data_IF_837311417123
#
_entry.id   IF_837311417123
#
_cell.length_a   1.000
_cell.length_b   1.000
_cell.length_c   1.000
_cell.angle_alpha   90.00
_cell.angle_beta   90.00
_cell.angle_gamma   90.00
#
_symmetry.space_group_name_H-M   'P 1'
#
loop_
_entity.id
_entity.type
_entity.pdbx_description
1 polymer ?
#
# COMPACT_ATOMS: atom_id res chain seq x y z
N UNK A 1 16.06 8.94 -20.57
CA UNK A 1 15.58 7.18 -19.65
C UNK A 1 14.62 6.74 -20.39
N UNK A 2 14.36 5.18 -19.97
CA UNK A 2 13.46 4.41 -19.94
C UNK A 2 13.05 3.92 -19.25
N UNK A 3 11.99 3.53 -18.48
CA UNK A 3 11.15 3.51 -17.47
C UNK A 3 10.15 2.31 -17.39
N UNK A 4 9.92 1.54 -16.80
CA UNK A 4 9.13 0.33 -16.54
C UNK A 4 8.72 0.34 -15.21
N UNK A 5 7.23 0.37 -15.31
CA UNK A 5 6.46 0.28 -13.90
C UNK A 5 5.36 -1.19 -14.67
N UNK A 6 5.95 -1.96 -12.75
CA UNK A 6 5.24 -3.26 -12.24
C UNK A 6 4.13 -2.97 -12.16
N UNK A 7 3.16 -3.78 -12.83
CA UNK A 7 1.76 -3.56 -12.17
C UNK A 7 0.29 -2.34 -12.78
N UNK A 8 -0.95 -2.68 -12.39
CA UNK A 8 -2.25 -1.95 -12.88
C UNK A 8 -3.01 -1.18 -12.23
N UNK A 9 -2.82 -1.25 -10.55
CA UNK A 9 -3.46 -0.01 -9.89
C UNK A 9 -3.51 1.17 -9.83
N UNK A 10 -3.94 1.69 -9.04
CA UNK A 10 -4.17 3.51 -8.74
C UNK A 10 -2.80 4.02 -8.01
N UNK A 11 -2.13 2.81 -7.77
CA UNK A 11 -0.68 3.35 -7.21
C UNK A 11 0.14 3.45 -8.26
N UNK A 12 0.19 2.69 -8.92
CA UNK A 12 0.81 2.65 -10.48
C UNK A 12 0.60 3.41 -11.05
N UNK A 13 -0.55 3.66 -11.41
CA UNK A 13 -1.33 5.26 -12.29
C UNK A 13 -0.58 6.20 -11.66
N UNK A 14 -0.12 6.65 -10.26
CA UNK A 14 0.18 7.71 -9.61
C UNK A 14 1.70 7.74 -9.46
N UNK A 15 2.38 6.62 -9.63
CA UNK A 15 3.49 6.62 -10.02
C UNK A 15 4.09 6.63 -11.48
N UNK A 16 3.27 6.45 -12.38
CA UNK A 16 3.65 6.44 -13.97
C UNK A 16 2.98 8.19 -13.99
N UNK A 17 2.18 8.90 -13.16
CA UNK A 17 1.55 9.96 -13.59
C UNK A 17 2.98 11.26 -13.06
N UNK A 18 3.57 10.44 -11.57
CA UNK A 18 4.68 11.29 -11.45
C UNK A 18 5.82 11.11 -12.03
N UNK A 19 6.44 10.32 -12.30
CA UNK A 19 7.32 9.60 -13.22
C UNK A 19 7.39 10.25 -14.52
N UNK A 20 5.93 10.78 -15.01
CA UNK A 20 6.02 11.03 -16.52
C UNK A 20 6.10 13.02 -16.16
N UNK A 21 6.51 13.37 -15.01
CA UNK A 21 6.95 15.43 -14.88
C UNK A 21 8.61 15.31 -14.82
N UNK A 22 9.26 13.55 -14.65
CA UNK A 22 10.82 13.83 -14.95
C UNK A 22 11.01 14.36 -16.25
N UNK A 23 12.40 15.49 -15.88
CA UNK A 23 13.20 15.63 -17.26
C UNK A 23 14.19 14.41 -17.92
N UNK A 24 14.41 13.65 -17.02
CA UNK A 24 15.00 12.21 -17.45
C UNK A 24 14.77 11.80 -18.10
N UNK A 25 13.32 11.57 -18.22
CA UNK A 25 12.62 10.19 -18.66
C UNK A 25 12.03 10.72 -20.27
N UNK A 26 12.40 10.03 -20.79
CA UNK A 26 11.47 9.53 -22.40
C UNK A 26 10.45 8.87 -23.07
N UNK A 27 10.43 8.03 -22.29
CA UNK A 27 9.86 6.96 -22.54
C UNK A 27 9.12 5.80 -20.75
N UNK A 28 8.28 5.58 -20.82
CA UNK A 28 7.45 4.92 -19.69
C UNK A 28 7.18 3.74 -20.57
N UNK A 29 6.60 1.89 -20.07
CA UNK A 29 6.20 1.66 -20.22
C UNK A 29 5.43 1.15 -18.81
N UNK A 30 4.65 0.70 -19.16
CA UNK A 30 3.75 -0.84 -17.36
C UNK A 30 3.28 -1.54 -18.13
N UNK A 31 3.45 -2.64 -17.22
CA UNK A 31 3.02 -4.11 -17.33
C UNK A 31 2.91 -4.48 -16.09
N UNK A 32 0.66 -4.91 -16.49
CA UNK A 32 0.29 -5.04 -17.58
C UNK A 32 -0.45 -2.89 -17.86
N UNK A 33 -0.43 -2.67 -16.66
CA UNK A 33 -0.96 -1.24 -17.10
C UNK A 33 -2.51 -1.45 -16.67
N UNK A 34 -3.11 -0.41 -16.80
CA UNK A 34 -4.68 0.01 -17.33
C UNK A 34 -5.16 1.35 -18.48
N UNK A 35 -6.10 2.00 -18.55
CA UNK A 35 -6.64 2.52 -19.47
C UNK A 35 -6.28 3.98 -18.63
N UNK A 36 -6.29 4.44 -17.97
CA UNK A 36 -5.65 5.85 -17.05
C UNK A 36 -4.37 5.51 -17.01
N UNK A 37 -3.64 4.95 -17.00
CA UNK A 37 -2.07 4.73 -16.96
C UNK A 37 -1.09 4.80 -18.73
N UNK A 38 -2.31 4.71 -19.59
CA UNK A 38 -2.08 4.39 -21.14
C UNK A 38 -1.82 5.64 -21.36
N UNK A 39 -2.64 6.89 -20.40
CA UNK A 39 -1.99 8.74 -21.11
C UNK A 39 -0.49 8.87 -20.89
N UNK A 40 0.39 7.94 -20.01
CA UNK A 40 1.26 8.40 -19.29
C UNK A 40 2.56 7.26 -19.61
N UNK A 41 1.84 6.04 -20.57
CA UNK A 41 3.20 5.58 -20.68
C UNK A 41 2.65 4.15 -21.46
N UNK A 42 3.46 3.01 -22.25
CA UNK A 42 3.20 2.38 -23.52
C UNK A 42 2.16 0.72 -22.27
N UNK A 43 1.45 0.30 -22.81
CA UNK A 43 0.68 -0.77 -21.86
C UNK A 43 1.52 -1.85 -22.27
N UNK A 44 1.96 -2.68 -21.48
CA UNK A 44 2.79 -4.12 -22.26
C UNK A 44 1.97 -5.03 -21.99
N UNK A 45 1.51 -5.87 -22.50
CA UNK A 45 0.72 -7.25 -22.27
C UNK A 45 1.84 -8.38 -21.42
N UNK A 46 2.20 -8.18 -20.58
CA UNK A 46 2.86 -9.14 -19.68
C UNK A 46 2.57 -9.26 -18.22
N UNK A 47 1.92 -9.79 -18.16
CA UNK A 47 1.72 -10.17 -16.35
C UNK A 47 2.55 -9.70 -15.14
N UNK A 48 2.22 -9.36 -14.23
CA UNK A 48 3.11 -8.95 -13.04
C UNK A 48 3.87 -9.96 -12.42
N UNK A 49 3.68 -11.08 -12.59
CA UNK A 49 4.27 -12.62 -11.97
C UNK A 49 4.78 -13.33 -13.07
N UNK A 50 4.85 -12.96 -14.50
CA UNK A 50 5.78 -13.03 -15.63
C UNK A 50 6.84 -12.62 -15.43
N UNK A 51 7.56 -12.94 -14.65
CA UNK A 51 9.38 -12.36 -14.31
C UNK A 51 10.47 -12.68 -15.18
N UNK A 52 10.62 -13.61 -16.02
CA UNK A 52 11.25 -13.67 -17.06
C UNK A 52 11.09 -12.96 -18.10
N UNK A 53 9.44 -12.77 -18.84
CA UNK A 53 8.94 -12.03 -19.77
C UNK A 53 9.26 -10.72 -19.37
N UNK A 54 9.26 -10.47 -18.13
CA UNK A 54 9.28 -8.94 -17.95
C UNK A 54 11.04 -8.31 -18.07
N UNK A 55 11.80 -9.48 -17.69
CA UNK A 55 13.67 -9.02 -17.52
C UNK A 55 13.35 -9.16 -19.12
N UNK A 56 13.12 -9.72 -20.14
CA UNK A 56 13.34 -9.97 -21.30
C UNK A 56 12.93 -8.62 -22.29
N UNK A 57 11.67 -8.09 -21.88
CA UNK A 57 11.41 -6.83 -22.45
C UNK A 57 12.08 -5.71 -22.12
N UNK A 58 12.14 -6.04 -20.38
CA UNK A 58 13.43 -4.29 -20.02
C UNK A 58 14.77 -4.85 -20.84
N UNK A 59 14.87 -5.56 -21.21
CA UNK A 59 16.45 -5.74 -21.88
C UNK A 59 16.33 -5.01 -23.20
N UNK A 60 15.54 -6.20 -23.96
CA UNK A 60 15.61 -5.96 -25.43
C UNK A 60 14.94 -4.59 -25.72
N UNK A 61 14.26 -4.10 -24.52
CA UNK A 61 13.71 -2.17 -24.76
C UNK A 61 14.41 -1.25 -24.03
N UNK A 62 16.08 -1.63 -23.62
CA UNK A 62 16.87 -0.92 -23.10
C UNK A 62 15.96 -0.03 -21.64
N UNK A 63 15.29 -0.98 -21.11
CA UNK A 63 14.87 -0.31 -19.83
C UNK A 63 15.96 0.43 -19.25
N UNK A 64 16.22 1.23 -18.21
CA UNK A 64 17.43 1.84 -17.56
C UNK A 64 16.63 1.33 -16.33
N UNK A 65 15.50 2.12 -16.02
CA UNK A 65 15.11 1.62 -14.50
C UNK A 65 13.88 1.03 -14.40
N UNK A 66 13.30 -0.29 -13.75
CA UNK A 66 12.58 -0.69 -13.31
C UNK A 66 11.16 -0.89 -12.15
N UNK A 67 10.37 -0.33 -11.57
CA UNK A 67 9.75 0.19 -10.34
C UNK A 67 8.77 -0.87 -10.62
N UNK A 68 8.69 -1.69 -9.34
CA UNK A 68 8.06 -2.56 -8.82
C UNK A 68 7.12 -1.98 -8.07
N UNK A 69 5.52 -1.63 -8.64
CA UNK A 69 4.65 -0.77 -7.77
C UNK A 69 3.55 -2.50 -6.72
N UNK A 70 4.03 -3.75 -6.59
CA UNK A 70 3.14 -4.09 -6.16
C UNK A 70 3.81 -5.51 -5.18
N UNK A 71 3.33 -6.10 -4.44
CA UNK A 71 3.73 -6.57 -3.54
C UNK A 71 3.66 -7.94 -4.09
N UNK A 72 2.64 -9.12 -4.45
CA UNK A 72 3.12 -10.29 -5.00
C UNK A 72 4.38 -10.26 -5.65
N UNK A 73 4.60 -9.64 -6.91
CA UNK A 73 5.62 -9.89 -7.86
C UNK A 73 7.28 -9.53 -6.47
N UNK A 74 7.14 -8.43 -5.63
CA UNK A 74 7.83 -8.29 -4.82
C UNK A 74 8.40 -9.82 -3.90
N UNK A 75 7.65 -9.96 -3.33
CA UNK A 75 7.47 -11.58 -2.70
C UNK A 75 7.98 -12.40 -2.85
N UNK A 76 8.04 -12.43 -4.52
CA UNK A 76 7.46 -13.46 -5.58
C UNK A 76 9.82 -13.78 -6.10
N UNK A 77 9.94 -12.40 -5.92
CA UNK A 77 11.48 -12.88 -5.88
C UNK A 77 11.40 -11.96 -7.51
N UNK A 78 10.46 -10.83 -8.14
CA UNK A 78 10.80 -10.59 -9.35
C UNK A 78 12.40 -9.38 -9.28
N UNK A 79 12.86 -8.90 -7.79
CA UNK A 79 13.86 -7.94 -8.02
C UNK A 79 15.06 -9.21 -8.57
N UNK A 80 15.12 -10.12 -7.76
CA UNK A 80 16.34 -10.91 -7.72
C UNK A 80 16.79 -11.87 -9.29
N UNK A 81 15.28 -11.72 -9.91
CA UNK A 81 15.21 -11.94 -11.87
C UNK A 81 15.93 -10.53 -12.10
N UNK A 82 15.51 -9.53 -12.07
CA UNK A 82 16.08 -8.30 -12.95
C UNK A 82 17.26 -8.28 -12.66
N UNK A 83 18.35 -8.31 -10.98
CA UNK A 83 19.23 -7.87 -10.87
C UNK A 83 20.35 -9.14 -11.21
N UNK A 84 19.76 -10.37 -11.56
CA UNK A 84 20.53 -11.35 -12.22
C UNK A 84 20.95 -11.17 -13.70
N UNK A 85 20.20 -10.96 -14.27
CA UNK A 85 20.22 -10.06 -15.90
C UNK A 85 20.68 -8.56 -15.56
N UNK A 86 21.67 -8.34 -14.45
CA UNK A 86 22.20 -6.70 -14.79
C UNK A 86 20.93 -5.82 -14.85
N UNK A 87 20.33 -5.67 -14.68
CA UNK A 87 18.68 -4.80 -14.87
C UNK A 87 18.53 -4.10 -13.66
N UNK A 88 18.79 -2.74 -13.45
CA UNK A 88 18.22 -1.60 -12.42
C UNK A 88 16.70 -2.07 -11.93
N UNK A 89 17.06 -1.98 -10.55
CA UNK A 89 15.29 -2.04 -10.53
C UNK A 89 15.11 -1.55 -9.21
N UNK A 90 14.33 -1.34 -8.81
CA UNK A 90 13.45 -0.45 -7.69
C UNK A 90 12.48 -1.30 -6.75
N UNK A 91 12.75 -2.04 -5.61
CA UNK A 91 12.54 -2.61 -4.68
C UNK A 91 13.39 -3.36 -4.21
N UNK A 92 12.33 -4.31 -3.22
CA UNK A 92 13.70 -5.24 -2.35
C UNK A 92 13.54 -6.44 -2.86
N UNK A 93 14.27 -6.74 -2.87
CA UNK A 93 15.09 -8.38 -3.33
C UNK A 93 13.90 -9.61 -2.46
N UNK A 94 13.04 -10.89 -2.71
CA UNK A 94 12.71 -11.73 -1.91
C UNK A 94 12.95 -11.89 -0.43
N UNK A 95 14.26 -11.98 -0.12
CA UNK A 95 14.58 -12.07 1.34
C UNK A 95 14.46 -10.70 2.21
N UNK A 96 13.94 -9.36 1.89
CA UNK A 96 13.97 -8.38 2.24
C UNK A 96 12.11 -8.26 2.21
N UNK A 97 11.48 -8.32 0.97
CA UNK A 97 10.34 -8.48 0.87
C UNK A 97 9.48 -9.13 1.88
N UNK A 98 10.15 -10.22 2.64
CA UNK A 98 9.35 -10.82 3.49
C UNK A 98 9.40 -10.48 4.54
N UNK A 99 9.21 -9.01 5.29
CA UNK A 99 8.90 -8.21 5.95
C UNK A 99 7.65 -8.46 5.60
N UNK A 100 6.72 -8.04 4.48
CA UNK A 100 5.42 -8.25 4.33
C UNK A 100 4.96 -9.66 3.90
N UNK A 101 6.15 -10.58 3.47
CA UNK A 101 5.20 -11.72 3.04
C UNK A 101 5.14 -12.52 3.70
N UNK A 102 5.95 -12.25 5.34
CA UNK A 102 5.46 -13.35 6.46
C UNK A 102 5.69 -12.09 8.11
N UNK A 103 4.13 -11.87 7.99
CA UNK A 103 3.89 -11.74 9.66
C UNK A 103 4.81 -12.09 10.80
N UNK A 104 4.42 -13.47 10.46
CA UNK A 104 5.65 -14.22 11.26
C UNK A 104 6.70 -13.69 12.01
N UNK A 105 7.74 -13.15 10.64
CA UNK A 105 9.08 -12.86 10.85
C UNK A 105 8.74 -11.39 10.80
N UNK A 106 8.26 -10.87 10.78
CA UNK A 106 8.24 -9.24 11.02
C UNK A 106 7.97 -9.02 12.36
N UNK A 107 7.18 -9.96 13.23
CA UNK A 107 6.50 -9.67 14.61
C UNK A 107 7.77 -10.06 15.54
N UNK A 108 8.62 -11.68 14.81
CA UNK A 108 10.03 -11.86 15.59
C UNK A 108 11.21 -11.02 15.03
N UNK A 109 11.24 -10.05 14.32
CA UNK A 109 12.19 -8.83 13.99
C UNK A 109 11.78 -8.17 14.76
N UNK A 110 10.82 -7.58 15.17
CA UNK A 110 10.17 -6.52 15.94
C UNK A 110 10.81 -6.60 17.31
N UNK A 111 10.56 -8.27 18.17
CA UNK A 111 10.77 -8.49 19.30
C UNK A 111 12.27 -8.84 19.72
N UNK A 112 12.80 -9.01 18.36
CA UNK A 112 14.76 -9.58 18.91
C UNK A 112 15.01 -7.95 19.18
N UNK A 113 14.85 -7.15 18.25
CA UNK A 113 15.31 -5.78 17.65
C UNK A 113 14.61 -4.37 18.66
N UNK A 114 13.78 -5.03 19.59
CA UNK A 114 13.18 -4.16 20.71
C UNK A 114 11.90 -2.70 19.69
N UNK A 115 11.85 -3.07 18.56
CA UNK A 115 10.53 -2.13 17.92
C UNK A 115 9.20 -2.37 18.52
N UNK A 116 8.40 -1.08 19.14
CA UNK A 116 7.37 -1.00 19.52
C UNK A 116 6.16 -1.73 18.03
N UNK A 117 5.69 -3.17 18.82
CA UNK A 117 4.50 -3.64 18.47
C UNK A 117 3.73 -4.36 19.23
N UNK A 118 2.45 -4.53 19.35
CA UNK A 118 1.77 -5.41 19.83
C UNK A 118 2.06 -6.87 20.32
N UNK A 119 1.68 -7.47 21.56
CA UNK A 119 2.35 -8.77 21.80
C UNK A 119 1.79 -9.66 21.27
N UNK A 120 2.57 -10.88 21.26
CA UNK A 120 2.08 -11.72 20.17
C UNK A 120 2.68 -13.13 20.59
N UNK A 121 2.06 -13.94 19.86
CA UNK A 121 3.18 -15.17 19.90
C UNK A 121 2.47 -16.09 18.24
N UNK A 122 3.26 -17.11 17.62
CA UNK A 122 3.19 -17.79 16.57
C UNK A 122 3.18 -18.91 16.50
N UNK A 123 2.22 -19.66 16.25
CA UNK A 123 2.03 -21.09 15.95
C UNK A 123 1.80 -21.81 14.67
N UNK A 124 2.19 -22.62 14.39
CA UNK A 124 2.19 -23.96 13.54
C UNK A 124 1.15 -24.95 13.82
N UNK A 125 1.01 -25.10 14.92
CA UNK A 125 -0.37 -26.53 15.55
C UNK A 125 -1.11 -25.74 15.77
N UNK A 126 -2.31 -25.99 15.11
CA UNK A 126 -3.61 -25.92 16.15
C UNK A 126 -4.13 -26.33 17.58
N UNK A 127 -3.55 -27.40 18.12
CA UNK A 127 -4.26 -27.39 19.32
C UNK A 127 -2.86 -26.82 20.46
N UNK A 128 -1.42 -26.13 19.78
CA UNK A 128 -1.04 -25.53 20.97
C UNK A 128 -1.66 -24.03 20.65
N UNK A 129 -1.95 -23.65 19.61
CA UNK A 129 -2.93 -22.22 19.28
C UNK A 129 -4.35 -21.73 20.02
N UNK A 130 -5.19 -23.50 20.16
CA UNK A 130 -6.29 -23.55 20.95
C UNK A 130 -5.95 -23.46 22.31
N UNK A 131 -4.66 -23.87 22.66
CA UNK A 131 -4.71 -24.46 24.60
C UNK A 131 -4.12 -22.80 24.82
N UNK A 132 -3.32 -22.29 24.18
CA UNK A 132 -3.28 -20.71 24.32
C UNK A 132 -4.44 -19.82 24.71
N UNK A 133 -5.44 -19.89 23.69
CA UNK A 133 -6.78 -18.58 23.60
C UNK A 133 -7.33 -19.61 24.48
N UNK A 134 -7.71 -20.41 25.29
CA UNK A 134 -7.93 -21.38 26.12
C UNK A 134 -7.77 -20.76 27.49
N UNK A 135 -6.46 -20.61 27.40
CA UNK A 135 -5.29 -20.80 28.75
C UNK A 135 -4.89 -19.06 29.33
N UNK A 136 -4.74 -18.66 28.37
CA UNK A 136 -3.68 -17.37 28.20
C UNK A 136 -4.80 -15.76 27.49
N UNK A 137 -5.28 -16.07 26.36
CA UNK A 137 -5.85 -15.35 25.71
C UNK A 137 -7.11 -13.99 26.68
N UNK A 138 -6.56 -13.05 26.33
CA UNK A 138 -7.23 -11.44 26.75
C UNK A 138 -8.15 -11.37 25.40
N UNK A 139 -9.55 -10.96 25.73
CA UNK A 139 -10.31 -10.24 24.61
C UNK A 139 -10.75 -9.15 24.47
N UNK A 140 -10.86 -8.33 23.35
CA UNK A 140 -10.48 -8.95 22.04
C UNK A 140 -9.37 -9.45 21.64
N UNK A 141 -8.94 -10.26 20.53
CA UNK A 141 -7.73 -10.95 20.24
C UNK A 141 -8.01 -10.84 18.48
N UNK A 142 -6.53 -10.65 18.11
CA UNK A 142 -6.62 -10.58 16.45
C UNK A 142 -5.88 -12.00 16.16
N UNK A 143 -6.01 -12.62 15.19
CA UNK A 143 -5.18 -13.96 14.79
C UNK A 143 -5.48 -13.35 13.11
N UNK A 144 -3.91 -13.41 12.80
CA UNK A 144 -3.55 -13.42 11.45
C UNK A 144 -2.72 -14.58 11.01
N UNK A 145 -3.43 -14.85 9.43
CA UNK A 145 -2.58 -15.82 8.72
C UNK A 145 -1.23 -15.41 8.04
N UNK A 146 -0.55 -16.01 8.44
CA UNK A 146 0.78 -15.65 7.74
C UNK A 146 1.00 -16.08 6.16
N UNK A 147 1.60 -14.62 5.85
CA UNK A 147 1.48 -14.18 4.46
C UNK A 147 0.87 -13.72 3.56
N UNK A 148 0.50 -12.79 2.65
CA UNK A 148 -0.26 -11.72 1.76
C UNK A 148 -1.78 -11.95 2.28
N UNK A 149 -2.46 -13.10 2.15
CA UNK A 149 -3.62 -13.34 2.28
C UNK A 149 -4.58 -12.09 1.68
N UNK A 150 -4.23 -11.17 0.93
CA UNK A 150 -4.98 -10.01 0.36
C UNK A 150 -5.40 -9.04 1.24
N UNK A 151 -5.17 -8.90 2.34
CA UNK A 151 -5.48 -8.16 3.64
C UNK A 151 -6.52 -8.74 4.42
N UNK A 152 -7.16 -10.27 4.11
CA UNK A 152 -8.18 -10.99 4.03
C UNK A 152 -8.18 -12.00 5.89
N UNK A 153 -6.71 -11.98 5.74
CA UNK A 153 -6.25 -12.97 6.81
C UNK A 153 -5.88 -12.57 8.18
N UNK A 154 -7.18 -11.76 8.30
CA UNK A 154 -6.98 -10.72 9.27
C UNK A 154 -8.11 -11.06 10.49
N UNK A 155 -8.32 -11.53 11.31
CA UNK A 155 -9.67 -12.12 11.98
C UNK A 155 -9.66 -11.50 13.31
N UNK A 156 -10.38 -10.03 14.52
CA UNK A 156 -10.69 -9.42 15.04
C UNK A 156 -11.22 -10.23 16.00
N UNK A 157 -11.05 -11.14 16.62
CA UNK A 157 -12.56 -11.95 17.67
C UNK A 157 -12.33 -11.65 19.11
N UNK A 158 -13.91 -11.14 19.10
CA UNK A 158 -14.44 -10.94 20.46
C UNK A 158 -14.62 -11.76 21.98
N UNK A 159 -15.04 -12.86 21.34
CA UNK A 159 -14.88 -14.03 22.41
C UNK A 159 -14.30 -15.55 21.98
N UNK A 160 -14.14 -16.13 22.99
CA UNK A 160 -13.23 -17.52 23.01
C UNK A 160 -13.85 -18.39 21.84
N UNK A 161 -14.95 -18.32 21.84
CA UNK A 161 -15.67 -19.16 20.58
C UNK A 161 -15.58 -18.51 18.89
N UNK A 162 -15.19 -17.13 18.92
CA UNK A 162 -14.98 -16.58 17.55
C UNK A 162 -13.52 -16.79 17.36
N UNK A 163 -12.62 -16.81 18.61
CA UNK A 163 -11.58 -17.29 18.23
C UNK A 163 -11.01 -18.80 17.70
N UNK A 164 -11.81 -19.44 18.68
CA UNK A 164 -11.77 -20.74 17.94
C UNK A 164 -11.91 -21.64 16.46
N UNK A 165 -12.94 -20.79 16.27
CA UNK A 165 -13.32 -20.94 14.80
C UNK A 165 -12.64 -20.02 14.18
N UNK A 166 -12.29 -18.73 14.17
CA UNK A 166 -11.10 -18.35 13.77
C UNK A 166 -9.76 -18.97 13.56
N UNK A 167 -8.88 -19.79 14.65
CA UNK A 167 -8.15 -21.21 14.44
C UNK A 167 -8.67 -22.01 12.88
N UNK A 168 -9.77 -22.58 13.14
CA UNK A 168 -10.29 -23.77 12.69
C UNK A 168 -10.37 -23.08 10.96
N UNK A 169 -10.85 -21.93 10.30
CA UNK A 169 -11.30 -21.43 9.45
C UNK A 169 -9.40 -20.89 8.42
N UNK A 170 -8.10 -20.61 9.52
CA UNK A 170 -7.16 -20.37 9.06
C UNK A 170 -6.09 -21.39 8.87
N UNK A 171 -6.48 -22.70 9.91
CA UNK A 171 -5.20 -23.29 10.05
C UNK A 171 -6.11 -24.84 9.45
N UNK A 172 -6.96 -25.16 9.73
CA UNK A 172 -7.63 -26.80 9.30
C UNK A 172 -8.32 -26.52 8.17
N UNK A 173 -9.23 -25.68 8.00
CA UNK A 173 -9.58 -25.33 6.48
C UNK A 173 -8.87 -24.62 5.31
N UNK A 174 -8.15 -24.00 5.76
CA UNK A 174 -6.73 -23.51 5.25
C UNK A 174 -7.71 -22.44 3.76
N UNK A 175 -8.57 -21.61 4.81
CA UNK A 175 -8.99 -20.45 3.85
C UNK A 175 -8.29 -19.92 2.63
N UNK A 176 -7.34 -19.29 3.62
CA UNK A 176 -6.15 -18.39 2.91
C UNK A 176 -5.25 -19.41 2.67
N UNK A 177 -4.98 -20.76 2.22
CA UNK A 177 -3.90 -21.30 1.39
C UNK A 177 -2.86 -21.77 2.60
N UNK A 178 -1.66 -21.73 1.83
CA UNK A 178 -0.33 -22.11 2.42
C UNK A 178 -0.37 -20.64 3.70
N UNK A 179 -0.81 -19.56 3.61
CA UNK A 179 -0.61 -18.47 4.30
C UNK A 179 -1.05 -18.81 6.04
N UNK A 180 -2.25 -20.33 6.34
CA UNK A 180 -2.79 -20.87 7.54
C UNK A 180 -1.58 -22.00 8.05
N UNK A 181 -0.80 -21.82 7.10
CA UNK A 181 0.26 -23.19 7.42
C UNK A 181 0.74 -22.23 9.03
N UNK A 182 0.56 -21.25 8.82
CA UNK A 182 1.37 -20.35 10.38
C UNK A 182 -0.12 -19.56 10.86
N UNK A 183 0.23 -19.29 12.17
CA UNK A 183 -0.86 -18.59 12.72
C UNK A 183 -0.46 -17.28 13.61
N UNK A 184 -0.30 -16.21 13.35
CA UNK A 184 -0.18 -14.83 14.47
C UNK A 184 -1.33 -14.74 14.87
N UNK A 185 -1.14 -14.78 16.27
CA UNK A 185 -1.67 -14.52 17.82
C UNK A 185 -1.37 -13.11 18.64
N UNK A 186 -1.79 -11.96 18.15
CA UNK A 186 -1.58 -10.75 19.15
C UNK A 186 -2.92 -10.10 19.40
N UNK A 187 -2.64 -9.20 20.57
CA UNK A 187 -3.34 -8.37 21.51
C UNK A 187 -3.97 -7.50 20.63
N UNK A 188 -5.32 -7.07 20.93
CA UNK A 188 -5.90 -5.90 20.16
C UNK A 188 -5.71 -4.85 20.67
N UNK A 189 -4.69 -4.18 19.79
CA UNK A 189 -4.47 -2.96 20.07
C UNK A 189 -5.81 -1.77 19.79
N UNK A 190 -5.83 -0.89 20.81
CA UNK A 190 -6.76 0.58 20.32
C UNK A 190 -5.84 1.89 20.37
N UNK A 191 -6.66 2.43 19.38
CA UNK A 191 -6.09 4.20 19.11
C UNK A 191 -6.41 4.33 17.72
N UNK A 192 -5.08 5.10 16.81
CA UNK A 192 -5.86 5.82 15.52
C UNK A 192 -4.54 5.56 14.68
N UNK A 193 -4.96 4.42 13.81
CA UNK A 193 -3.94 4.24 12.48
C UNK A 193 -4.00 5.37 11.82
N UNK A 194 -2.58 5.43 11.25
CA UNK A 194 -1.13 5.75 10.60
C UNK A 194 -0.38 5.58 9.45
N UNK A 195 -0.56 5.60 8.32
CA UNK A 195 -0.08 5.34 7.54
C UNK A 195 1.27 6.08 7.06
N UNK A 196 2.59 5.61 6.75
CA UNK A 196 4.01 6.83 6.83
C UNK A 196 4.83 5.60 5.89
N UNK A 197 5.02 5.81 4.33
CA UNK A 197 5.36 5.00 3.50
C UNK A 197 7.07 5.77 3.79
N UNK A 198 8.22 5.22 3.43
CA UNK A 198 9.67 5.79 3.38
C UNK A 198 9.95 5.40 1.95
N UNK A 199 11.23 5.85 1.58
CA UNK A 199 12.44 5.42 0.77
C UNK A 199 13.72 4.73 1.75
N UNK A 200 14.22 3.57 0.76
CA UNK A 200 14.90 3.28 1.98
C UNK A 200 16.21 2.61 1.10
N UNK A 201 17.57 2.64 0.80
CA UNK A 201 18.18 2.43 0.53
C UNK A 201 19.20 1.39 0.89
N UNK A 202 18.68 0.82 2.01
CA UNK A 202 19.43 -0.35 2.70
C UNK A 202 20.26 0.71 4.19
N UNK A 203 20.84 1.00 4.17
CA UNK A 203 21.10 2.40 5.22
C UNK A 203 20.66 3.22 5.32
N UNK A 204 20.08 4.02 4.48
CA UNK A 204 19.46 5.35 4.85
C UNK A 204 17.91 5.04 4.74
N UNK A 205 16.85 5.78 5.57
CA UNK A 205 15.55 6.07 5.55
C UNK A 205 15.05 7.39 5.33
N UNK A 206 14.12 7.61 4.60
CA UNK A 206 13.76 9.01 4.29
C UNK A 206 12.24 8.68 4.39
N UNK A 207 11.45 9.20 5.65
CA UNK A 207 10.18 8.91 5.15
C UNK A 207 9.10 10.35 4.77
N UNK A 208 8.20 9.77 4.34
CA UNK A 208 7.05 11.09 3.29
C UNK A 208 6.13 11.04 4.04
N UNK A 209 5.13 12.10 4.22
CA UNK A 209 4.39 12.79 4.50
C UNK A 209 3.89 11.50 5.18
N UNK A 210 2.74 11.80 6.27
CA UNK A 210 1.81 10.46 7.08
C UNK A 210 0.51 10.94 6.11
N UNK A 211 -0.34 9.62 6.13
CA UNK A 211 -1.52 9.26 5.20
C UNK A 211 -2.67 8.72 6.12
N UNK A 212 -3.69 8.89 6.33
CA UNK A 212 -4.71 8.03 6.85
C UNK A 212 -5.44 7.04 6.13
N UNK A 213 -5.62 6.03 6.23
CA UNK A 213 -6.94 5.32 5.39
C UNK A 213 -7.56 4.75 5.77
N UNK A 214 -8.99 4.40 5.04
CA UNK A 214 -10.43 3.81 5.81
C UNK A 214 -10.53 2.39 5.36
N UNK A 215 -10.57 1.47 5.48
CA UNK A 215 -10.43 0.49 5.49
C UNK A 215 -11.79 -0.32 5.22
N UNK A 216 -12.53 -0.04 6.29
CA UNK A 216 -14.29 -0.65 5.43
C UNK A 216 -14.75 -0.33 4.88
N UNK A 217 -15.76 -0.71 3.93
CA UNK A 217 -16.59 -1.02 2.57
C UNK A 217 -17.92 0.55 3.24
N UNK A 218 -18.02 0.52 4.26
CA UNK A 218 -19.69 1.17 4.33
C UNK A 218 -19.15 2.07 5.48
N UNK A 219 -20.20 3.55 5.19
CA UNK A 219 -19.86 4.42 6.29
C UNK A 219 -20.27 4.02 7.37
N UNK A 220 -19.43 4.89 8.66
CA UNK A 220 -19.55 3.86 9.91
C UNK A 220 -18.12 3.61 10.30
N UNK A 221 -17.52 3.21 9.28
CA UNK A 221 -16.42 1.93 9.98
C UNK A 221 -17.31 0.75 9.61
N UNK A 222 -17.97 0.42 8.75
CA UNK A 222 -18.94 -0.43 9.12
C UNK A 222 -18.74 -1.59 7.89
N UNK A 223 -19.26 -3.03 7.25
CA UNK A 223 -19.11 -4.14 6.37
C UNK A 223 -17.41 -4.63 6.60
N UNK A 224 -17.29 -5.12 5.52
CA UNK A 224 -15.92 -6.01 5.17
C UNK A 224 -14.75 -5.01 4.98
N UNK A 225 -13.53 -5.50 5.92
CA UNK A 225 -12.58 -4.98 5.49
C UNK A 225 -11.92 -5.07 3.52
N UNK A 226 -11.16 -3.84 3.03
CA UNK A 226 -11.20 -3.60 1.73
C UNK A 226 -9.56 -3.49 1.49
N UNK A 227 -9.16 -3.21 0.06
CA UNK A 227 -7.93 -2.47 0.13
C UNK A 227 -7.90 -0.90 0.86
N UNK A 228 -8.77 -0.54 1.07
CA UNK A 228 -8.90 0.30 0.77
C UNK A 228 -9.55 1.90 0.19
N UNK A 229 -10.53 2.84 1.04
CA UNK A 229 -11.91 3.60 0.37
C UNK A 229 -11.89 4.66 -0.24
N UNK A 230 -10.51 5.25 0.71
CA UNK A 230 -10.25 6.23 0.77
C UNK A 230 -9.27 7.32 1.66
N UNK A 231 -8.28 8.35 1.36
CA UNK A 231 -7.45 8.41 2.31
C UNK A 231 -7.29 10.08 2.21
N UNK A 232 -6.24 10.08 3.08
CA UNK A 232 -6.29 11.91 3.61
C UNK A 232 -4.80 12.08 3.65
N UNK A 233 -3.97 12.94 3.66
CA UNK A 233 -2.34 13.63 3.92
C UNK A 233 -2.42 14.75 3.80
N UNK A 234 -1.88 15.03 5.27
CA UNK A 234 -0.96 14.41 6.25
C UNK A 234 -2.05 13.94 7.54
N UNK A 235 -1.79 13.09 7.79
CA UNK A 235 -2.93 13.28 9.12
C UNK A 235 -2.62 14.17 10.48
N UNK A 236 -3.22 14.55 10.55
CA UNK A 236 -3.57 16.06 11.71
C UNK A 236 -2.80 15.04 13.29
N UNK A 237 -2.82 13.50 13.19
CA UNK A 237 -2.98 13.15 14.72
C UNK A 237 -1.44 12.23 14.87
N UNK A 238 -1.02 12.84 13.45
CA UNK A 238 0.62 12.78 13.35
C UNK A 238 1.21 13.76 13.59
N UNK A 239 1.80 14.22 14.78
CA UNK A 239 2.18 15.03 15.36
C UNK A 239 3.92 14.71 15.37
N UNK A 240 4.66 16.08 15.71
CA UNK A 240 5.97 15.87 15.64
C UNK A 240 6.82 14.98 16.85
N UNK A 241 6.12 15.31 17.90
CA UNK A 241 6.11 14.21 18.96
C UNK A 241 5.75 12.54 18.74
N UNK A 242 4.89 12.40 17.88
CA UNK A 242 5.08 11.28 17.33
C UNK A 242 5.57 10.65 16.18
N UNK A 243 5.94 11.56 15.31
CA UNK A 243 7.49 11.43 14.38
C UNK A 243 8.78 11.51 14.99
N UNK A 244 9.46 11.97 16.16
CA UNK A 244 10.29 12.03 16.87
C UNK A 244 10.18 10.81 17.24
N UNK A 245 9.71 10.53 18.29
CA UNK A 245 9.47 9.05 18.55
C UNK A 245 9.42 7.49 17.72
N UNK A 246 8.87 7.65 16.49
CA UNK A 246 9.42 7.04 15.54
C UNK A 246 10.45 6.82 15.25
N UNK A 247 10.99 8.21 14.76
CA UNK A 247 12.28 8.14 14.54
C UNK A 247 13.44 8.06 14.97
N UNK A 248 13.12 7.58 16.30
CA UNK A 248 14.05 7.29 17.27
C UNK A 248 13.98 5.90 17.65
N UNK A 249 12.73 5.28 17.39
CA UNK A 249 12.50 3.72 18.11
C UNK A 249 11.67 2.86 16.83
N UNK A 250 11.50 3.68 15.86
CA UNK A 250 10.72 2.22 14.44
C UNK A 250 11.48 2.62 13.56
N UNK A 251 12.03 3.85 12.84
CA UNK A 251 11.77 3.70 11.43
C UNK A 251 13.59 3.15 11.16
N UNK A 252 14.68 3.89 11.57
CA UNK A 252 16.13 3.65 11.55
C UNK A 252 16.28 2.00 12.05
N UNK A 253 15.13 1.60 13.47
CA UNK A 253 15.84 0.62 13.74
C UNK A 253 15.25 -0.61 12.96
N UNK A 254 13.89 -0.49 12.27
CA UNK A 254 13.76 -0.96 11.17
C UNK A 254 14.69 -1.69 9.91
N UNK A 255 15.30 -0.64 9.57
CA UNK A 255 15.80 -0.54 8.20
C UNK A 255 17.78 -1.13 9.06
N UNK A 256 18.12 -1.20 10.24
CA UNK A 256 19.07 -1.66 10.65
C UNK A 256 19.03 -3.11 11.15
N UNK A 257 17.60 -3.72 11.24
CA UNK A 257 17.26 -4.88 12.26
C UNK A 257 17.24 -5.79 10.89
N UNK A 258 16.88 -5.28 9.84
CA UNK A 258 16.81 -5.78 8.27
C UNK A 258 18.04 -6.34 7.71
N UNK A 259 19.31 -4.94 8.12
CA UNK A 259 20.89 -5.25 7.55
C UNK A 259 21.18 -6.39 8.28
N UNK A 260 21.03 -6.54 10.05
CA UNK A 260 21.47 -6.68 10.83
C UNK A 260 21.09 -8.38 10.21
N UNK A 261 19.84 -8.95 9.77
CA UNK A 261 19.60 -10.54 9.48
C UNK A 261 20.08 -10.67 8.18
N UNK A 262 21.00 -9.72 7.24
CA UNK A 262 21.49 -10.09 5.93
C UNK A 262 20.25 -10.19 5.11
N UNK A 263 19.37 -8.85 5.09
CA UNK A 263 18.16 -8.74 4.35
C UNK A 263 18.34 -7.43 4.16
N UNK A 264 18.70 -6.99 4.01
CA UNK A 264 19.31 -5.80 3.27
C UNK A 264 17.90 -5.29 2.37
N UNK A 265 17.40 -3.74 2.77
CA UNK A 265 16.05 -3.48 2.12
C UNK A 265 16.15 -2.33 1.30
N UNK A 266 16.02 -2.42 -0.31
CA UNK A 266 16.69 -1.33 -0.76
C UNK A 266 14.43 -0.73 -1.29
N UNK A 267 13.54 0.32 -1.49
CA UNK A 267 12.59 0.52 -1.54
C UNK A 267 11.60 0.90 -1.03
N UNK A 268 10.50 0.91 -0.91
CA UNK A 268 9.44 1.52 0.03
C UNK A 268 9.23 0.73 1.21
N UNK A 269 9.51 0.78 2.62
CA UNK A 269 8.75 0.51 3.94
C UNK A 269 7.48 1.36 4.05
N UNK A 270 6.53 0.57 4.07
CA UNK A 270 5.16 1.28 4.24
C UNK A 270 5.28 0.66 6.05
N UNK A 271 4.97 1.46 6.76
CA UNK A 271 4.59 1.50 8.25
C UNK A 271 3.19 1.81 8.59
N UNK A 272 2.54 0.94 9.11
CA UNK A 272 0.94 1.17 9.42
C UNK A 272 1.18 0.89 11.10
N UNK A 273 0.94 2.33 11.44
CA UNK A 273 1.21 2.49 13.24
C UNK A 273 -0.33 2.88 13.39
N UNK A 274 -0.05 2.56 14.90
CA UNK A 274 -1.19 2.38 15.31
C UNK A 274 -0.54 3.68 16.61
N UNK A 275 -1.46 4.54 17.15
CA UNK A 275 -1.11 5.64 17.89
C UNK A 275 -2.29 4.85 19.19
N UNK A 276 -1.38 4.32 20.09
CA UNK A 276 -1.54 3.74 21.37
C UNK A 276 -1.99 4.59 22.25
N UNK A 277 -2.32 4.78 23.74
CA UNK A 277 -2.50 5.37 25.02
C UNK A 277 -0.64 5.70 25.45
N UNK A 278 0.05 4.29 24.77
CA UNK A 278 0.91 4.17 25.53
C UNK A 278 2.58 4.54 24.20
N UNK A 279 1.66 5.11 23.29
CA UNK A 279 2.75 5.54 22.33
C UNK A 279 2.59 4.94 20.88
N UNK A 280 3.38 5.21 20.11
CA UNK A 280 3.04 4.73 18.86
C UNK A 280 3.72 3.04 18.58
N UNK A 281 2.92 2.44 18.07
CA UNK A 281 3.36 1.01 17.91
C UNK A 281 3.28 0.57 16.58
N UNK A 282 4.22 -0.45 15.80
CA UNK A 282 3.82 -1.02 14.35
C UNK A 282 2.80 -1.95 14.49
N UNK A 283 1.81 -1.38 13.99
CA UNK A 283 0.63 -2.72 13.67
C UNK A 283 1.15 -3.50 12.46
N UNK A 284 1.53 -3.11 11.36
CA UNK A 284 2.50 -4.08 10.05
C UNK A 284 2.93 -3.48 8.90
N UNK A 285 4.06 -3.67 8.67
CA UNK A 285 4.69 -3.66 7.36
C UNK A 285 4.38 -4.07 5.81
N UNK A 286 4.20 -3.36 5.10
CA UNK A 286 4.45 -3.38 3.81
C UNK A 286 5.36 -3.31 3.04
N UNK A 287 5.94 -3.80 2.17
CA UNK A 287 7.18 -3.76 1.35
C UNK A 287 7.18 -3.07 -0.23
N UNK A 288 6.22 -2.00 -0.42
CA UNK A 288 5.65 -1.21 -1.31
C UNK A 288 5.01 -0.01 -1.18
N UNK A 289 4.74 0.62 -2.02
CA UNK A 289 4.09 2.02 -1.57
C UNK A 289 2.57 1.70 -1.43
N UNK A 290 1.39 2.17 -0.51
CA UNK A 290 -0.30 1.83 -0.44
C UNK A 290 -0.65 2.46 -1.40
N UNK A 291 -1.49 1.60 -1.19
CA UNK A 291 -3.23 1.66 -2.30
C UNK A 291 -4.46 1.84 -1.42
N UNK A 292 -4.45 3.00 -1.40
CA UNK A 292 -4.79 4.43 -1.97
C UNK A 292 -3.64 5.20 -1.90
N UNK A 293 -3.01 5.04 -0.56
CA UNK A 293 -2.16 6.14 0.24
C UNK A 293 -1.15 6.69 -0.93
N UNK A 294 -0.49 5.51 -1.78
CA UNK A 294 0.38 7.27 -3.07
C UNK A 294 -0.51 7.99 -3.76
N UNK A 295 -2.24 7.68 -3.44
CA UNK A 295 -2.95 8.40 -4.52
C UNK A 295 -2.59 10.11 -3.74
N UNK A 296 -2.64 10.35 -2.66
CA UNK A 296 -2.28 11.64 -1.53
C UNK A 296 -1.14 11.60 -1.88
N UNK A 297 -0.20 10.78 -1.22
CA UNK A 297 1.55 11.18 -0.79
C UNK A 297 2.22 11.76 -1.93
N UNK A 298 2.05 10.68 -3.44
CA UNK A 298 2.96 11.17 -4.09
C UNK A 298 2.36 12.77 -5.19
N UNK A 299 1.10 13.12 -5.26
CA UNK A 299 0.75 14.46 -5.53
C UNK A 299 1.31 15.90 -4.55
N UNK A 300 1.60 15.11 -3.66
CA UNK A 300 2.38 16.05 -2.50
C UNK A 300 3.96 16.37 -2.51
N UNK A 301 4.33 15.38 -3.33
CA UNK A 301 5.52 15.33 -3.30
C UNK A 301 6.72 16.40 -4.23
N UNK A 302 7.75 17.19 -3.74
CA UNK A 302 8.19 17.99 -4.74
C UNK A 302 9.52 17.69 -5.52
N UNK A 303 10.08 16.26 -5.29
CA UNK A 303 11.71 16.06 -5.43
C UNK A 303 10.87 15.13 -6.72
N UNK A 304 11.99 15.04 -7.69
CA UNK A 304 11.73 14.53 -9.10
C UNK A 304 12.08 12.92 -8.57
N UNK A 305 10.52 12.36 -8.48
CA UNK A 305 10.35 10.96 -8.12
C UNK A 305 11.56 9.89 -8.43
N UNK A 306 11.66 9.82 -10.04
CA UNK A 306 12.95 9.32 -10.62
C UNK A 306 14.22 9.25 -9.90
N UNK A 307 14.67 10.42 -9.46
CA UNK A 307 15.86 10.69 -8.54
C UNK A 307 15.90 10.28 -7.41
N UNK A 308 15.34 10.12 -6.79
CA UNK A 308 14.76 9.62 -5.54
C UNK A 308 14.73 7.88 -5.65
N UNK A 309 14.01 7.63 -6.33
CA UNK A 309 14.76 6.09 -6.96
C UNK A 309 15.85 5.41 -7.26
N UNK A 310 16.20 6.30 -8.43
CA UNK A 310 17.53 6.35 -8.13
C UNK A 310 18.94 6.92 -7.18
N UNK A 311 18.92 7.01 -6.35
CA UNK A 311 19.25 7.53 -5.17
C UNK A 311 19.10 6.04 -4.16
N UNK A 312 18.09 5.25 -4.39
CA UNK A 312 17.83 4.07 -3.72
C UNK A 312 18.59 3.09 -4.21
N UNK A 313 18.33 3.06 -4.99
CA UNK A 313 19.05 1.96 -5.98
C UNK A 313 20.74 1.75 -5.52
N UNK A 314 21.24 3.24 -5.75
CA UNK A 314 22.60 3.69 -6.01
C UNK A 314 23.12 3.74 -4.29
N UNK A 315 22.10 3.59 -3.25
CA UNK A 315 22.79 3.45 -2.09
C UNK A 315 23.23 5.19 -1.80
N UNK A 316 22.35 6.42 -2.62
CA UNK A 316 22.76 7.38 -2.02
C UNK A 316 21.64 8.14 -1.54
N UNK A 317 20.54 7.31 -0.62
CA UNK A 317 19.44 8.50 -0.62
C UNK A 317 19.64 9.62 0.91
N UNK A 318 20.77 9.43 1.46
CA UNK A 318 21.17 10.30 2.31
C UNK A 318 21.84 11.90 1.61
N UNK A 319 21.84 11.76 0.14
CA UNK A 319 22.12 13.04 -0.52
C UNK A 319 21.08 13.64 -1.26
N UNK A 320 19.47 13.19 -0.29
CA UNK A 320 18.31 13.44 -1.41
C UNK A 320 17.61 14.46 -0.18
N UNK A 321 17.35 15.47 -0.32
CA UNK A 321 16.22 16.51 0.11
C UNK A 321 15.51 16.44 0.17
N UNK A 322 14.35 15.27 0.84
CA UNK A 322 12.72 15.36 0.59
C UNK A 322 12.32 15.99 1.03
N UNK A 323 11.28 16.55 0.27
CA UNK A 323 10.07 18.21 0.33
C UNK A 323 9.03 17.60 -0.24
N UNK A 324 8.00 17.67 0.25
CA UNK A 324 6.59 17.65 0.18
C UNK A 324 5.82 19.25 0.50
N UNK A 325 4.82 19.15 -0.63
CA UNK A 325 4.00 20.54 -0.25
C UNK A 325 3.27 20.62 0.94
N UNK A 326 3.09 22.11 1.47
CA UNK A 326 2.50 22.88 2.85
C UNK A 326 1.34 22.65 2.38
N UNK A 327 0.47 21.97 1.86
CA UNK A 327 -0.39 21.81 1.30
C UNK A 327 -1.51 20.22 2.02
N UNK A 328 -2.96 19.79 1.53
CA UNK A 328 -2.87 18.92 1.70
C UNK A 328 -4.03 17.99 0.38
N UNK A 329 -4.29 16.66 0.56
CA UNK A 329 -5.03 16.32 -0.32
C UNK A 329 -5.93 15.22 0.54
N UNK A 330 -6.99 14.63 -0.48
CA UNK A 330 -7.81 13.85 0.01
C UNK A 330 -8.20 12.81 -0.91
N UNK A 331 -8.54 11.69 -1.06
CA UNK A 331 -8.70 10.52 -2.37
C UNK A 331 -9.84 10.13 -1.95
N UNK A 332 -10.46 9.90 -2.39
CA UNK A 332 -12.28 9.32 -2.19
C UNK A 332 -12.06 8.16 -3.68
N UNK A 333 -12.04 6.78 -3.08
CA UNK A 333 -12.65 5.37 -4.48
C UNK A 333 -13.60 5.35 -4.65
N UNK A 334 -13.66 5.41 -5.78
CA UNK A 334 -15.07 4.58 -6.58
C UNK A 334 -14.85 3.24 -6.58
N UNK A 335 -15.89 2.85 -6.42
CA UNK A 335 -15.84 1.05 -6.11
C UNK A 335 -17.12 0.88 -7.24
N UNK A 336 -16.58 -0.44 -7.38
CA UNK A 336 -18.12 -1.13 -8.15
C UNK A 336 -18.89 -1.47 -7.04
N UNK A 337 -20.63 -1.48 -6.84
CA UNK A 337 -21.42 -1.96 -5.93
C UNK A 337 -20.83 -3.44 -5.41
N UNK A 338 -20.99 -3.87 -4.37
CA UNK A 338 -21.05 -4.79 -3.83
C UNK A 338 -18.99 -5.57 -3.83
N UNK A 339 -18.40 -4.55 -4.37
CA UNK A 339 -16.89 -4.82 -3.48
C UNK A 339 -16.85 -5.10 -2.24
N UNK A 340 -15.99 -5.78 -1.20
CA UNK A 340 -15.01 -6.52 -1.68
C UNK A 340 -15.62 -8.12 -2.43
N UNK A 341 -16.92 -8.40 -2.02
CA UNK A 341 -17.22 -9.38 -2.55
C UNK A 341 -17.49 -9.97 -4.00
N UNK A 342 -18.60 -9.39 -4.87
CA UNK A 342 -18.80 -9.50 -6.11
C UNK A 342 -19.61 -8.49 -6.72
N UNK A 343 -18.99 -8.41 -8.10
CA UNK A 343 -19.63 -7.12 -8.64
C UNK A 343 -19.93 -7.14 -9.92
N UNK A 344 -20.26 -6.44 -10.90
CA UNK A 344 -20.48 -6.29 -12.05
C UNK A 344 -19.85 -5.42 -13.30
N UNK A 345 -18.65 -5.74 -14.03
CA UNK A 345 -17.77 -5.31 -14.88
C UNK A 345 -18.13 -4.78 -16.49
N UNK A 346 -17.38 -3.89 -16.78
CA UNK A 346 -17.93 -3.64 -18.40
C UNK A 346 -18.48 -2.46 -18.59
N UNK A 347 -19.24 -1.47 -17.40
CA UNK A 347 -19.82 -0.38 -17.45
C UNK A 347 -19.22 1.27 -17.86
N UNK A 348 -19.29 1.89 -19.09
CA UNK A 348 -18.83 3.01 -19.53
C UNK A 348 -18.97 3.57 -18.51
N UNK A 349 -17.41 4.66 -17.91
CA UNK A 349 -17.47 5.59 -17.23
C UNK A 349 -17.37 6.99 -18.19
N UNK A 350 -18.26 7.70 -17.89
CA UNK A 350 -17.95 9.21 -18.20
C UNK A 350 -17.40 10.10 -17.03
N UNK A 351 -17.40 11.85 -17.73
CA UNK A 351 -16.28 12.14 -17.03
C UNK A 351 -15.03 12.60 -16.63
N UNK A 352 -14.42 11.68 -17.44
CA UNK A 352 -13.14 11.60 -16.41
C UNK A 352 -12.02 12.84 -17.40
N UNK A 353 -12.66 13.66 -18.74
CA UNK A 353 -11.79 14.87 -19.35
C UNK A 353 -11.51 15.76 -18.25
N UNK A 354 -13.10 15.75 -17.80
CA UNK A 354 -12.95 17.11 -16.57
C UNK A 354 -11.83 17.58 -16.12
N UNK A 355 -10.96 16.17 -15.82
CA UNK A 355 -10.04 16.17 -14.61
C UNK A 355 -8.85 17.04 -15.42
N UNK A 356 -8.73 17.03 -16.53
CA UNK A 356 -7.48 17.14 -17.41
C UNK A 356 -7.18 18.74 -17.56
N UNK A 357 -8.33 19.44 -16.94
CA UNK A 357 -8.47 20.78 -17.05
C UNK A 357 -8.29 21.63 -15.48
N UNK A 358 -8.10 20.81 -14.62
CA UNK A 358 -8.37 21.58 -13.48
C UNK A 358 -7.01 21.23 -12.79
N UNK A 359 -6.41 21.78 -12.07
CA UNK A 359 -5.10 21.89 -11.49
C UNK A 359 -5.69 21.75 -9.84
N UNK A 360 -5.03 20.56 -9.39
CA UNK A 360 -4.83 20.57 -7.98
C UNK A 360 -5.95 18.90 -8.05
N UNK A 361 -6.85 18.66 -8.93
CA UNK A 361 -7.63 17.52 -9.00
C UNK A 361 -7.19 16.06 -10.26
N UNK A 362 -7.06 15.13 -9.72
CA UNK A 362 -6.35 14.02 -10.23
C UNK A 362 -7.85 12.98 -10.02
N UNK A 363 -7.36 11.78 -11.74
CA UNK A 363 -8.30 10.84 -11.13
C UNK A 363 -7.20 9.68 -11.66
N UNK A 364 -7.27 8.76 -10.55
CA UNK A 364 -6.24 7.53 -10.67
C UNK A 364 -6.89 6.20 -10.94
N UNK A 365 -6.39 5.80 -12.02
CA UNK A 365 -7.51 4.63 -12.86
C UNK A 365 -6.81 3.04 -11.49
N UNK A 366 -7.70 2.21 -11.29
CA UNK A 366 -7.61 1.41 -10.68
C UNK A 366 -8.54 0.11 -11.78
N UNK A 367 -9.27 -0.32 -11.32
CA UNK A 367 -9.71 -0.76 -12.16
C UNK A 367 -10.54 -1.07 -13.15
N UNK A 368 -9.86 -0.27 -14.22
CA UNK A 368 -10.25 0.62 -15.55
C UNK A 368 -9.83 -0.24 -17.25
N UNK A 369 -10.50 -0.32 -18.08
CA UNK A 369 -9.93 -1.16 -19.15
C UNK A 369 -10.30 -0.28 -20.38
N UNK A 370 -9.77 -0.46 -21.59
CA UNK A 370 -10.61 -0.11 -23.07
C UNK A 370 -11.69 -0.92 -23.48
N UNK A 371 -12.52 -0.88 -24.01
CA UNK A 371 -13.61 -1.39 -24.67
C UNK A 371 -14.69 -0.88 -25.68
N UNK A 372 -14.04 -1.15 -26.63
CA UNK A 372 -14.83 -0.62 -27.89
C UNK A 372 -14.40 0.74 -28.10
N UNK A 373 -13.48 1.30 -27.70
CA UNK A 373 -13.18 2.84 -27.83
C UNK A 373 -13.10 3.65 -26.58
N UNK A 374 -14.35 2.83 -25.52
CA UNK A 374 -14.53 3.45 -24.10
C UNK A 374 -13.69 3.08 -22.88
N UNK A 375 -13.75 3.61 -21.96
CA UNK A 375 -13.01 3.49 -20.65
C UNK A 375 -14.17 2.96 -19.89
N UNK A 376 -13.72 1.41 -19.68
CA UNK A 376 -15.13 0.89 -19.05
C UNK A 376 -14.68 0.44 -17.34
N UNK A 377 -15.40 -0.14 -16.56
CA UNK A 377 -14.96 -0.78 -15.11
C UNK A 377 -14.34 -2.10 -15.67
N UNK A 378 -13.61 -2.36 -14.66
CA UNK A 378 -13.24 -3.70 -15.08
C UNK A 378 -12.46 -3.84 -13.55
N UNK A 379 -12.76 -3.76 -12.36
CA UNK A 379 -12.35 -3.82 -11.21
C UNK A 379 -12.86 -3.80 -9.90
N UNK A 380 -12.94 -4.03 -8.64
CA UNK A 380 -13.81 -3.54 -7.60
C UNK A 380 -13.59 -1.72 -6.96
N UNK A 381 -12.11 -1.62 -6.95
CA UNK A 381 -12.23 -0.31 -7.09
C UNK A 381 -11.45 0.22 -8.15
N UNK A 382 -12.31 0.85 -8.48
CA UNK A 382 -12.35 1.37 -9.92
C UNK A 382 -11.72 2.80 -10.49
N UNK A 383 -11.55 3.64 -9.33
CA UNK A 383 -10.66 5.03 -9.22
C UNK A 383 -10.67 5.59 -7.86
N UNK A 384 -9.86 6.25 -7.88
CA UNK A 384 -9.22 7.07 -7.12
C UNK A 384 -9.54 8.45 -7.43
N UNK A 385 -10.44 9.31 -6.93
CA UNK A 385 -10.59 10.60 -7.09
C UNK A 385 -9.57 11.51 -5.99
N UNK A 386 -8.64 12.09 -6.46
CA UNK A 386 -7.47 13.25 -5.50
C UNK A 386 -8.01 14.26 -6.04
N UNK A 387 -7.88 15.23 -4.37
CA UNK A 387 -8.22 16.63 -4.70
C UNK A 387 -6.77 17.34 -3.44
N UNK A 388 -6.56 18.38 -3.85
CA UNK A 388 -5.63 19.14 -2.90
C UNK A 388 -6.56 20.26 -2.59
N UNK A 389 -6.23 20.82 -1.48
CA UNK A 389 -6.56 22.11 -0.92
C UNK A 389 -5.41 22.86 0.35
N UNK A 390 -5.34 24.12 0.32
CA UNK A 390 -4.81 24.33 1.63
C UNK A 390 -4.88 23.48 2.74
N UNK A 391 -5.92 23.38 3.12
CA UNK A 391 -6.15 22.03 4.38
C UNK A 391 -7.00 20.82 4.09
N UNK A 392 -7.10 19.87 5.16
CA UNK A 392 -7.43 19.02 5.16
C UNK A 392 -9.29 18.95 4.67
N UNK A 393 -9.80 20.33 5.09
CA UNK A 393 -11.25 20.68 5.12
C UNK A 393 -11.65 20.88 3.50
N UNK A 394 -10.77 22.07 3.46
CA UNK A 394 -10.85 22.03 1.74
C UNK A 394 -10.50 20.90 0.74
N UNK A 395 -9.64 20.38 0.87
CA UNK A 395 -8.84 18.88 0.13
C UNK A 395 -9.92 18.06 0.24
N UNK A 396 -10.78 17.73 1.30
CA UNK A 396 -12.11 16.86 1.46
C UNK A 396 -13.04 17.27 0.06
N UNK A 397 -13.40 18.68 0.92
CA UNK A 397 -14.64 19.18 0.25
C UNK A 397 -14.48 19.21 -1.61
N UNK A 398 -13.45 19.65 -1.62
CA UNK A 398 -12.76 19.59 -3.42
C UNK A 398 -12.84 17.85 -3.73
N UNK A 399 -12.68 16.63 -3.03
CA UNK A 399 -12.68 15.98 -3.19
C UNK A 399 -13.82 15.16 -3.77
N UNK A 400 -14.78 15.15 -2.76
CA UNK A 400 -16.24 15.12 -2.78
C UNK A 400 -16.93 15.49 -4.24
N UNK A 401 -16.71 16.98 -4.80
CA UNK A 401 -17.16 18.00 -5.33
C UNK A 401 -16.45 16.80 -6.71
N UNK A 402 -15.05 16.68 -7.11
CA UNK A 402 -15.35 16.05 -8.03
C UNK A 402 -15.52 14.70 -8.36
N UNK A 403 -15.45 13.94 -7.46
CA UNK A 403 -16.59 12.80 -7.56
C UNK A 403 -17.76 12.99 -7.84
N UNK A 404 -18.45 13.88 -8.28
CA UNK A 404 -19.86 14.15 -8.66
C UNK A 404 -19.32 14.80 -10.54
N UNK A 405 -18.22 14.79 -10.94
CA UNK A 405 -17.92 14.29 -12.41
C UNK A 405 -18.39 13.59 -12.74
N UNK A 406 -17.71 12.09 -12.60
CA UNK A 406 -17.16 10.84 -12.84
C UNK A 406 -18.65 9.88 -12.69
N UNK A 407 -19.89 9.59 -13.73
CA UNK A 407 -20.60 8.76 -13.47
C UNK A 407 -20.22 7.35 -14.37
N UNK A 408 -20.77 6.15 -13.59
CA UNK A 408 -20.91 4.99 -14.20
C UNK A 408 -21.84 4.13 -13.68
N UNK A 409 -22.39 3.08 -14.22
CA UNK A 409 -23.93 2.30 -13.39
C UNK A 409 -22.90 1.60 -12.38
N UNK A 410 -23.82 0.78 -11.77
CA UNK A 410 -23.25 0.73 -9.96
C UNK A 410 -22.24 1.35 -9.01
N UNK A 411 -21.97 2.65 -9.78
CA UNK A 411 -20.98 3.33 -9.12
C UNK A 411 -21.38 3.56 -7.28
N UNK A 412 -19.85 2.92 -6.58
CA UNK A 412 -20.10 3.18 -5.08
C UNK A 412 -19.15 3.59 -4.82
N UNK A 413 -19.67 4.81 -3.14
CA UNK A 413 -17.90 5.63 -2.65
C UNK A 413 -18.84 5.41 -1.16
N UNK A 414 -17.73 5.22 -0.17
CA UNK A 414 -18.22 6.06 1.01
C UNK A 414 -18.58 7.52 0.63
N UNK A 415 -19.34 7.99 1.90
CA UNK A 415 -19.45 9.62 2.13
C UNK A 415 -18.90 10.07 3.33
N UNK A 416 -18.01 9.26 3.98
CA UNK A 416 -17.82 9.63 5.73
C UNK A 416 -16.27 9.44 5.41
N UNK A 417 -15.39 9.97 4.16
CA UNK A 417 -13.86 9.82 4.11
C UNK A 417 -13.26 10.97 4.69
N UNK A 418 -12.61 11.19 5.77
CA UNK A 418 -12.13 12.23 6.58
C UNK A 418 -12.97 12.55 7.58
N UNK A 419 -13.76 11.63 7.71
CA UNK A 419 -14.53 12.21 9.59
C UNK A 419 -13.68 12.57 10.27
N UNK A 420 -12.58 11.54 10.53
CA UNK A 420 -11.70 12.11 11.49
C UNK A 420 -10.91 13.65 11.31
N UNK A 421 -10.97 14.37 10.47
CA UNK A 421 -10.46 15.66 10.33
C UNK A 421 -11.11 16.75 10.99
N UNK A 422 -12.80 16.27 11.45
CA UNK A 422 -13.32 17.24 11.96
C UNK A 422 -13.21 16.85 13.87
N UNK A 423 -12.10 16.04 13.77
CA UNK A 423 -12.14 15.44 15.13
C UNK A 423 -10.67 16.07 15.93
N UNK A 424 -10.20 16.41 14.99
CA UNK A 424 -8.97 17.18 15.65
C UNK A 424 -8.35 18.61 15.78
#
# INVERSE_FOLDING_TARGET
MKVLIVGSGGREHAIAWKVAQSSKVDKIYCAPGNAGIAEYAECVAIGAMEFEKLAAFAKENQVDLTVVGMDDPLVGGVVDVFEKEGLRVFGPRKNAAILEGSKAFSKDLMKKYHIPTAAYENFEDSEAALTYLREKAEFPIVLKADGLALGKGVLICNTLEEAEEGVKTIMLDKKFGSAGNTLVIEEFMTGREVSVLSFVDGKTIKTMTSAQDHKRAKDGDQGLNTGGMGTFSPSPFYTKEVDDFCEKYIYQATVDAMASEGREFKGIIFFGLMLTEKGPKVLEYNARFGDPEAQVVIPRLKNDIVEVFEACVDGKLNEIDLQFEDNAAVCVVLASDGYPVSYEKGFPIEGLETFKEKDGYYVFHAGTALKDGKIVTNGGRVLGVTAKGKDLKEARANAYEATKWISFENKYMRNDIGKAIDEA
#
